data_IF_308170475036
#
_entry.id   IF_308170475036
#
_cell.length_a   1.000
_cell.length_b   1.000
_cell.length_c   1.000
_cell.angle_alpha   90.00
_cell.angle_beta   90.00
_cell.angle_gamma   90.00
#
_symmetry.space_group_name_H-M   'P 1'
#
loop_
_entity.id
_entity.type
_entity.pdbx_description
1 polymer ?
#
# COMPACT_ATOMS: atom_id res chain seq x y z
N UNK A 1 48.42 20.11 40.15
CA UNK A 1 46.97 19.69 40.10
C UNK A 1 46.47 19.30 41.58
N UNK A 2 45.43 20.02 42.39
CA UNK A 2 45.25 19.40 43.31
C UNK A 2 44.16 18.14 43.07
N UNK A 3 44.24 17.10 43.91
CA UNK A 3 43.41 15.78 43.85
C UNK A 3 41.73 16.21 43.29
N UNK A 4 41.13 16.86 43.94
CA UNK A 4 40.12 17.54 44.12
C UNK A 4 39.70 17.79 42.48
N UNK A 5 40.83 18.88 41.85
CA UNK A 5 40.14 19.24 40.63
C UNK A 5 40.23 18.69 39.74
N UNK A 6 41.24 17.40 39.44
CA UNK A 6 41.43 16.21 38.84
C UNK A 6 39.76 15.52 38.99
N UNK A 7 39.37 15.05 39.77
CA UNK A 7 37.77 14.14 40.15
C UNK A 7 36.94 15.33 39.31
N UNK A 8 36.99 16.54 39.52
CA UNK A 8 35.37 17.28 38.93
C UNK A 8 35.41 17.24 37.65
N UNK A 9 37.17 17.32 37.07
CA UNK A 9 37.30 17.23 35.79
C UNK A 9 36.81 16.26 35.02
N UNK A 10 37.06 15.01 35.80
CA UNK A 10 36.80 13.73 35.29
C UNK A 10 34.72 13.68 35.30
N UNK A 11 34.84 14.33 36.45
CA UNK A 11 32.98 14.16 36.57
C UNK A 11 32.24 14.75 35.43
N UNK A 12 32.99 15.98 35.31
CA UNK A 12 31.92 16.70 33.44
C UNK A 12 32.75 16.42 32.65
N UNK A 13 33.65 15.59 32.21
CA UNK A 13 33.89 14.89 30.67
C UNK A 13 32.82 13.28 31.18
N UNK A 14 32.61 12.90 32.39
CA UNK A 14 31.65 11.62 31.85
C UNK A 14 30.62 12.14 31.91
N UNK A 15 29.18 13.36 32.62
CA UNK A 15 28.64 14.35 32.64
C UNK A 15 28.20 14.44 31.14
N UNK A 16 29.44 14.98 30.56
CA UNK A 16 29.15 15.43 28.88
C UNK A 16 28.43 14.49 28.17
N UNK A 17 30.09 13.42 28.39
CA UNK A 17 29.41 12.07 27.19
C UNK A 17 28.23 10.89 27.73
N UNK A 18 27.31 11.51 28.80
CA UNK A 18 26.15 10.73 29.32
C UNK A 18 24.88 11.88 28.79
N UNK A 19 25.21 13.25 28.90
CA UNK A 19 24.30 14.42 28.41
C UNK A 19 24.32 14.14 26.15
N UNK A 20 25.71 13.21 25.81
CA UNK A 20 25.78 13.69 24.41
C UNK A 20 24.75 12.01 23.69
N UNK A 21 25.21 11.09 25.10
CA UNK A 21 24.54 9.70 24.57
C UNK A 21 22.79 9.41 24.60
N UNK A 22 22.68 10.61 25.67
CA UNK A 22 21.08 10.97 25.76
C UNK A 22 20.60 11.23 24.44
N UNK A 23 21.04 11.67 23.83
CA UNK A 23 20.53 13.34 23.42
C UNK A 23 20.27 11.67 22.21
N UNK A 24 21.42 11.21 21.53
CA UNK A 24 21.50 10.36 20.68
C UNK A 24 20.07 9.66 20.29
N UNK A 25 19.95 8.76 21.58
CA UNK A 25 19.19 8.02 22.06
C UNK A 25 17.90 8.66 21.63
N UNK A 26 17.28 9.50 22.12
CA UNK A 26 16.07 10.80 22.43
C UNK A 26 16.19 10.79 20.58
N UNK A 27 17.07 11.50 19.76
CA UNK A 27 17.21 11.59 18.25
C UNK A 27 16.52 9.90 17.96
N UNK A 28 17.36 9.00 18.08
CA UNK A 28 16.78 7.64 16.95
C UNK A 28 15.96 6.73 17.47
N UNK A 29 14.86 7.35 19.12
CA UNK A 29 13.75 7.02 18.82
C UNK A 29 12.43 7.75 17.79
N UNK A 30 12.98 8.99 17.89
CA UNK A 30 11.95 9.82 17.22
C UNK A 30 12.02 9.42 15.99
N UNK A 31 13.13 9.25 15.10
CA UNK A 31 13.28 8.61 13.82
C UNK A 31 12.98 7.24 13.68
N UNK A 32 12.59 6.26 14.49
CA UNK A 32 12.15 5.02 14.37
C UNK A 32 10.29 5.23 14.89
N UNK A 33 10.02 6.36 15.42
CA UNK A 33 8.75 6.71 15.94
C UNK A 33 7.87 6.68 14.63
N UNK A 34 8.58 7.90 13.87
CA UNK A 34 8.38 8.56 12.89
C UNK A 34 8.15 7.78 11.52
N UNK A 35 9.11 7.01 11.67
CA UNK A 35 8.96 5.66 10.35
C UNK A 35 7.90 4.75 10.07
N UNK A 36 7.71 4.53 11.70
CA UNK A 36 6.87 3.34 12.26
C UNK A 36 5.31 4.14 11.64
N UNK A 37 5.20 5.69 11.98
CA UNK A 37 4.30 6.46 11.77
C UNK A 37 3.47 6.16 10.06
N UNK A 38 4.81 6.50 8.97
CA UNK A 38 4.74 5.91 7.27
C UNK A 38 4.32 4.88 7.05
N UNK A 39 5.05 4.05 7.99
CA UNK A 39 4.35 2.14 7.63
C UNK A 39 2.91 2.29 8.06
N UNK A 40 2.71 2.38 9.07
CA UNK A 40 1.18 1.94 9.37
C UNK A 40 0.19 3.30 8.54
N UNK A 41 0.99 4.43 8.09
CA UNK A 41 0.03 4.79 7.37
C UNK A 41 -0.07 4.36 5.58
N UNK A 42 0.84 3.98 5.26
CA UNK A 42 0.66 3.05 4.21
C UNK A 42 0.27 1.82 3.89
N UNK A 43 0.06 1.07 5.44
CA UNK A 43 -0.55 -0.23 5.38
C UNK A 43 -2.18 0.21 5.38
N UNK A 44 -2.46 1.26 6.17
CA UNK A 44 -3.82 1.96 5.95
C UNK A 44 -4.42 2.01 4.08
N UNK A 45 -3.30 2.67 3.47
CA UNK A 45 -3.77 3.31 2.28
C UNK A 45 -3.87 2.17 1.65
N UNK A 46 -3.48 1.02 1.82
CA UNK A 46 -2.76 -0.08 0.88
C UNK A 46 -4.08 -0.81 1.20
N UNK A 47 -4.91 -0.87 2.83
CA UNK A 47 -6.15 -1.88 2.80
C UNK A 47 -7.20 -0.91 2.27
N UNK A 48 -7.31 0.14 2.52
CA UNK A 48 -8.23 1.28 1.76
C UNK A 48 -8.76 0.62 0.70
N UNK A 49 -7.55 0.60 -0.29
CA UNK A 49 -7.39 0.30 -2.09
C UNK A 49 -8.06 -1.32 -1.71
N UNK A 50 -7.71 -2.11 -1.28
CA UNK A 50 -8.28 -3.27 -1.13
C UNK A 50 -10.02 -3.78 -1.08
N UNK A 51 -10.17 -3.07 0.38
CA UNK A 51 -11.04 -2.97 1.04
C UNK A 51 -12.15 -2.23 -0.19
N UNK A 52 -11.83 -0.82 -0.86
CA UNK A 52 -12.27 -0.80 -2.12
C UNK A 52 -12.46 -1.64 -3.58
N UNK A 53 -11.87 -2.09 -3.91
CA UNK A 53 -11.53 -3.51 -4.38
C UNK A 53 -12.91 -4.29 -4.17
N UNK A 54 -12.98 -5.38 -2.85
CA UNK A 54 -13.31 -5.83 -2.63
C UNK A 54 -15.12 -5.91 -2.70
N UNK A 55 -15.76 -4.55 -2.32
CA UNK A 55 -17.44 -3.93 -2.67
C UNK A 55 -17.28 -4.09 -4.31
N UNK A 56 -16.39 -4.45 -5.38
CA UNK A 56 -16.92 -4.56 -6.65
C UNK A 56 -17.29 -5.98 -6.95
N UNK A 57 -17.94 -6.38 -8.02
CA UNK A 57 -18.14 -7.42 -8.86
C UNK A 57 -17.14 -8.08 -8.88
N UNK A 58 -17.26 -9.64 -9.03
CA UNK A 58 -15.75 -10.10 -9.50
C UNK A 58 -15.41 -10.15 -10.67
N UNK A 59 -16.57 -9.53 -12.30
CA UNK A 59 -15.69 -10.06 -13.37
C UNK A 59 -16.76 -9.16 -14.38
N UNK A 60 -16.52 -8.26 -14.79
CA UNK A 60 -17.71 -7.78 -15.95
C UNK A 60 -18.36 -8.61 -16.70
N UNK A 61 -18.40 -9.94 -16.71
CA UNK A 61 -19.49 -10.92 -17.33
C UNK A 61 -20.38 -10.93 -15.78
N UNK A 62 -20.25 -10.91 -14.86
CA UNK A 62 -21.60 -10.61 -13.53
C UNK A 62 -22.07 -9.87 -13.89
N UNK A 63 -21.26 -8.48 -14.28
CA UNK A 63 -22.49 -6.98 -14.68
C UNK A 63 -23.53 -7.43 -15.96
N UNK A 64 -22.56 -7.39 -16.74
CA UNK A 64 -23.49 -8.01 -18.26
C UNK A 64 -23.96 -8.81 -18.93
N UNK A 65 -23.94 -10.54 -17.46
CA UNK A 65 -24.79 -11.55 -17.42
C UNK A 65 -24.71 -12.47 -16.53
N UNK A 66 -24.55 -13.97 -17.00
CA UNK A 66 -24.29 -14.59 -15.88
C UNK A 66 -23.13 -15.64 -15.83
N UNK A 67 -22.49 -16.00 -14.97
CA UNK A 67 -20.58 -16.38 -15.25
C UNK A 67 -21.66 -17.90 -14.58
N UNK A 68 -21.62 -18.87 -16.00
CA UNK A 68 -21.55 -20.26 -15.69
C UNK A 68 -20.65 -20.87 -16.06
N UNK A 69 -19.39 -20.43 -16.41
CA UNK A 69 -18.36 -20.92 -16.60
C UNK A 69 -17.12 -20.38 -16.48
N UNK A 70 -15.79 -20.85 -16.45
CA UNK A 70 -14.83 -19.97 -16.12
C UNK A 70 -14.43 -18.90 -17.44
N UNK A 71 -14.99 -20.04 -19.04
CA UNK A 71 -14.97 -19.51 -20.34
C UNK A 71 -15.32 -17.74 -20.35
N UNK A 72 -16.44 -17.71 -19.41
CA UNK A 72 -17.60 -16.70 -19.38
C UNK A 72 -16.25 -15.38 -18.65
N UNK A 73 -15.47 -15.52 -18.37
CA UNK A 73 -14.81 -14.46 -17.37
C UNK A 73 -13.89 -13.94 -18.27
N UNK A 74 -13.51 -12.73 -18.07
CA UNK A 74 -12.37 -11.94 -18.88
C UNK A 74 -11.19 -12.85 -18.86
N UNK A 75 -10.63 -12.53 -20.20
CA UNK A 75 -9.22 -13.13 -20.60
C UNK A 75 -8.23 -12.63 -19.53
N UNK A 76 -7.47 -13.39 -19.25
CA UNK A 76 -5.90 -12.96 -18.34
C UNK A 76 -5.20 -11.60 -19.22
N UNK A 77 -5.22 -11.07 -20.58
CA UNK A 77 -4.41 -10.63 -21.25
C UNK A 77 -5.37 -9.05 -21.51
N UNK A 78 -6.83 -8.95 -20.12
CA UNK A 78 -7.55 -8.28 -21.11
C UNK A 78 -8.11 -7.65 -19.69
N UNK A 79 -7.73 -8.02 -18.29
CA UNK A 79 -7.99 -7.88 -16.95
C UNK A 79 -7.66 -6.34 -16.72
N UNK A 80 -8.51 -5.40 -16.99
CA UNK A 80 -8.53 -4.23 -16.09
C UNK A 80 -9.63 -3.60 -17.18
N UNK A 81 -9.81 -1.85 -16.94
CA UNK A 81 -11.15 -1.30 -17.34
C UNK A 81 -11.38 -1.36 -18.87
N UNK A 82 -12.81 -1.04 -18.80
CA UNK A 82 -13.09 -0.77 -19.70
C UNK A 82 -13.93 0.04 -20.06
N UNK A 83 -14.72 0.42 -21.17
CA UNK A 83 -14.53 2.00 -22.21
C UNK A 83 -15.89 2.35 -21.32
N UNK A 84 -15.39 3.63 -20.94
CA UNK A 84 -16.06 4.33 -19.86
C UNK A 84 -15.69 4.39 -18.20
N UNK A 85 -14.73 3.66 -18.05
CA UNK A 85 -14.19 3.95 -17.10
C UNK A 85 -12.64 4.58 -16.97
N UNK A 86 -12.71 5.91 -16.82
CA UNK A 86 -11.83 6.49 -16.73
C UNK A 86 -11.38 7.56 -15.74
N UNK A 87 -10.12 7.17 -15.87
CA UNK A 87 -9.44 8.46 -14.31
C UNK A 87 -8.03 8.74 -14.99
N UNK A 88 -8.07 9.93 -14.72
CA UNK A 88 -6.58 11.15 -14.97
C UNK A 88 -5.62 9.97 -14.18
N UNK A 89 -4.32 9.40 -15.14
CA UNK A 89 -3.05 9.10 -14.00
C UNK A 89 -2.29 9.89 -13.49
N UNK A 90 -1.88 9.70 -12.43
CA UNK A 90 -2.30 9.22 -11.10
C UNK A 90 -3.57 9.64 -10.85
N UNK A 91 -4.95 9.09 -10.66
CA UNK A 91 -5.81 9.13 -9.77
C UNK A 91 -5.85 10.39 -8.26
N UNK A 92 -6.11 11.50 -8.58
CA UNK A 92 -6.06 12.28 -7.55
C UNK A 92 -7.06 13.02 -6.81
N UNK A 93 -7.34 12.83 -5.64
CA UNK A 93 -8.33 13.25 -5.27
C UNK A 93 -8.47 14.23 -3.92
N UNK A 94 -8.71 15.70 -3.77
CA UNK A 94 -8.00 16.67 -2.97
C UNK A 94 -9.55 16.45 -1.68
N UNK A 95 -10.07 15.40 -2.17
CA UNK A 95 -11.65 14.92 -0.88
C UNK A 95 -11.99 13.77 -0.72
N UNK A 96 -11.04 12.92 -1.13
CA UNK A 96 -10.82 11.49 -0.47
C UNK A 96 -11.63 10.43 -1.80
N UNK A 97 -12.37 11.29 -3.34
CA UNK A 97 -12.93 10.60 -3.66
C UNK A 97 -12.38 10.44 -5.31
N UNK A 98 -11.77 9.15 -5.27
CA UNK A 98 -11.08 8.57 -6.16
C UNK A 98 -11.95 8.49 -7.66
N UNK A 99 -11.74 8.62 -8.41
CA UNK A 99 -12.28 8.11 -9.64
C UNK A 99 -12.73 6.66 -9.78
N UNK A 100 -11.74 5.90 -9.63
CA UNK A 100 -11.87 4.51 -9.07
C UNK A 100 -12.92 4.31 -8.33
N UNK A 101 -14.01 5.13 -7.64
CA UNK A 101 -14.96 4.82 -6.38
C UNK A 101 -16.18 4.85 -7.04
N UNK A 102 -15.95 5.39 -8.61
CA UNK A 102 -17.08 5.81 -9.13
C UNK A 102 -17.24 5.08 -10.03
N UNK A 103 -16.18 4.75 -10.59
CA UNK A 103 -16.27 4.37 -12.49
C UNK A 103 -16.02 3.29 -12.39
N UNK A 104 -15.46 2.46 -11.45
CA UNK A 104 -15.00 1.17 -11.55
C UNK A 104 -15.60 0.17 -11.11
N UNK A 105 -16.55 -1.05 -11.45
CA UNK A 105 -17.55 -1.75 -10.90
C UNK A 105 -17.35 -3.10 -10.91
N UNK A 106 -16.13 -3.30 -11.58
CA UNK A 106 -15.40 -4.97 -10.88
C UNK A 106 -14.16 -4.62 -10.67
N UNK A 107 -13.29 -6.08 -10.32
CA UNK A 107 -12.26 -6.21 -9.39
C UNK A 107 -11.28 -6.17 -10.44
N UNK A 108 -11.38 -6.40 -11.40
CA UNK A 108 -10.27 -6.31 -12.48
C UNK A 108 -10.27 -4.67 -12.79
N UNK A 109 -10.73 -3.90 -12.69
CA UNK A 109 -10.42 -2.20 -13.36
C UNK A 109 -9.31 -2.02 -12.71
N UNK A 110 -9.24 -2.51 -11.18
CA UNK A 110 -8.09 -2.39 -10.28
C UNK A 110 -6.57 -2.78 -11.25
N UNK A 111 -6.49 -3.48 -12.19
CA UNK A 111 -5.31 -3.63 -12.67
C UNK A 111 -4.58 -2.62 -13.24
N UNK A 112 -3.53 -2.59 -13.05
CA UNK A 112 -2.31 -1.37 -13.57
C UNK A 112 -3.14 -0.27 -13.14
N UNK A 113 -3.98 0.29 -11.58
CA UNK A 113 -4.51 1.25 -11.21
C UNK A 113 -3.39 2.30 -10.62
N UNK A 114 -3.72 3.58 -10.70
CA UNK A 114 -2.58 4.15 -9.37
C UNK A 114 -3.33 5.09 -8.90
N UNK A 115 -3.00 5.62 -7.71
CA UNK A 115 -3.66 6.74 -6.97
C UNK A 115 -2.50 7.16 -6.20
N UNK A 116 -2.82 8.75 -6.03
CA UNK A 116 -1.58 9.35 -4.81
C UNK A 116 -2.83 9.64 -3.78
N UNK A 117 -2.19 9.38 -2.76
CA UNK A 117 -2.87 9.72 -1.38
C UNK A 117 -1.80 10.21 -0.74
N UNK A 118 -2.30 11.47 0.67
CA UNK A 118 -1.57 12.18 1.53
C UNK A 118 -1.80 11.54 2.97
N UNK A 119 -0.97 11.68 3.99
CA UNK A 119 -0.94 11.87 5.54
C UNK A 119 -1.10 13.18 5.90
N UNK A 120 -2.20 13.81 7.09
CA UNK A 120 -1.43 14.56 7.82
C UNK A 120 -0.15 15.32 7.63
N UNK A 121 0.82 14.15 7.66
CA UNK A 121 2.59 14.37 8.15
C UNK A 121 3.68 14.26 6.58
N UNK A 122 2.74 13.51 6.01
CA UNK A 122 3.60 13.40 4.42
C UNK A 122 2.59 13.17 3.62
N UNK A 123 3.02 13.18 2.22
CA UNK A 123 2.52 13.61 0.83
C UNK A 123 3.13 13.00 -0.03
N UNK A 124 2.35 12.41 -0.96
CA UNK A 124 2.81 11.92 -2.19
C UNK A 124 3.09 10.05 -1.61
N UNK A 125 2.14 9.55 -1.06
CA UNK A 125 2.13 8.47 -1.35
C UNK A 125 1.49 7.84 -2.56
N UNK A 126 2.27 6.78 -3.41
CA UNK A 126 1.85 6.36 -4.53
C UNK A 126 1.14 5.14 -3.95
N UNK A 127 -0.14 4.75 -4.41
CA UNK A 127 -0.86 3.33 -4.19
C UNK A 127 -0.68 2.64 -5.62
N UNK A 128 -0.56 1.55 -5.66
CA UNK A 128 -0.95 1.19 -7.16
C UNK A 128 -1.06 -0.39 -7.37
N UNK A 129 -1.83 -0.81 -7.59
CA UNK A 129 -2.40 -2.14 -8.05
C UNK A 129 -2.13 -2.87 -9.42
N UNK A 130 -2.25 -4.01 -9.07
CA UNK A 130 -2.32 -5.27 -10.36
C UNK A 130 -3.37 -5.84 -10.03
N UNK A 131 -3.98 -6.91 -10.88
CA UNK A 131 -5.03 -7.87 -10.76
C UNK A 131 -4.28 -9.00 -11.23
N UNK A 132 -4.62 -9.91 -11.21
CA UNK A 132 -4.00 -11.47 -12.02
C UNK A 132 -5.09 -13.23 -11.25
N UNK A 133 -5.38 -13.77 -12.38
CA UNK A 133 -5.48 -14.89 -11.60
C UNK A 133 -4.62 -15.61 -11.56
N UNK A 134 -4.93 -16.51 -10.07
CA UNK A 134 -4.49 -17.53 -9.50
C UNK A 134 -4.88 -18.76 -9.69
N UNK A 135 -4.13 -20.06 -9.23
CA UNK A 135 -4.68 -21.02 -8.76
C UNK A 135 -5.56 -21.15 -7.67
N UNK A 136 -7.00 -21.80 -7.95
CA UNK A 136 -7.87 -22.17 -7.04
C UNK A 136 -7.13 -22.77 -5.34
N UNK A 137 -6.74 -23.36 -5.87
CA UNK A 137 -5.76 -24.32 -5.39
C UNK A 137 -4.53 -23.94 -4.53
N UNK A 138 -3.88 -23.06 -5.22
CA UNK A 138 -2.32 -22.32 -4.54
C UNK A 138 -2.53 -21.04 -5.04
N UNK A 139 -3.21 -20.36 -4.19
CA UNK A 139 -3.55 -18.81 -4.61
C UNK A 139 -2.23 -17.83 -5.04
N UNK A 140 -0.93 -18.20 -4.63
CA UNK A 140 0.26 -18.09 -4.33
C UNK A 140 0.54 -17.86 -5.81
N UNK A 141 0.19 -18.71 -6.33
CA UNK A 141 0.68 -19.41 -7.93
C UNK A 141 -0.18 -18.57 -8.32
N UNK A 142 0.21 -17.53 -9.43
CA UNK A 142 -0.61 -16.45 -10.41
C UNK A 142 -0.59 -17.72 -11.83
N UNK A 143 -1.75 -17.65 -12.56
CA UNK A 143 -1.72 -18.41 -13.33
C UNK A 143 -2.65 -17.47 -14.70
N UNK A 144 -2.23 -17.92 -16.12
CA UNK A 144 -2.61 -17.31 -17.28
C UNK A 144 -3.83 -17.50 -17.70
N UNK A 145 -4.48 -18.85 -17.19
CA UNK A 145 -5.70 -19.39 -17.31
C UNK A 145 -6.51 -18.47 -16.56
N UNK A 146 -8.01 -18.61 -17.00
CA UNK A 146 -9.47 -18.15 -16.12
C UNK A 146 -9.44 -19.16 -15.41
N UNK A 147 -9.73 -18.50 -13.94
CA UNK A 147 -10.13 -19.16 -13.09
C UNK A 147 -10.89 -18.40 -11.76
N UNK A 148 -11.82 -19.11 -11.02
CA UNK A 148 -12.87 -18.42 -9.75
C UNK A 148 -11.75 -17.49 -8.87
N UNK A 149 -10.71 -17.03 -9.11
CA UNK A 149 -10.10 -16.67 -8.45
C UNK A 149 -8.88 -15.61 -9.01
N UNK A 150 -9.08 -14.48 -8.32
CA UNK A 150 -8.48 -13.33 -8.75
C UNK A 150 -7.80 -13.05 -7.57
N UNK A 151 -6.00 -12.38 -7.86
CA UNK A 151 -5.39 -11.50 -6.69
C UNK A 151 -4.81 -9.88 -7.14
N UNK A 152 -5.29 -9.44 -5.97
CA UNK A 152 -5.08 -8.02 -6.11
C UNK A 152 -4.10 -7.88 -5.35
N UNK A 153 -2.50 -7.30 -6.09
CA UNK A 153 -1.63 -6.99 -5.41
C UNK A 153 -1.07 -5.43 -5.44
N UNK A 154 -0.87 -4.75 -3.95
CA UNK A 154 -1.32 -3.60 -3.93
C UNK A 154 -0.12 -2.97 -3.33
N UNK A 155 1.11 -2.36 -4.47
CA UNK A 155 1.92 -1.45 -3.36
C UNK A 155 1.76 -0.48 -3.04
N UNK A 156 2.62 0.48 -2.03
CA UNK A 156 2.67 1.73 -1.98
C UNK A 156 4.12 2.10 -1.69
N UNK A 157 4.15 2.78 -1.80
CA UNK A 157 5.59 3.78 -2.48
C UNK A 157 5.62 5.34 -1.67
N UNK A 158 6.39 5.87 -0.95
CA UNK A 158 7.11 7.15 -0.55
C UNK A 158 8.36 7.31 -0.75
N UNK A 159 8.41 8.53 -0.98
CA UNK A 159 9.94 8.97 -0.58
C UNK A 159 10.17 8.75 1.09
N UNK A 160 8.91 8.81 2.28
CA UNK A 160 9.76 8.47 3.35
C UNK A 160 9.70 6.96 3.96
N UNK A 161 9.20 6.19 2.76
CA UNK A 161 9.35 4.40 3.28
C UNK A 161 10.62 4.22 2.67
N UNK A 162 11.33 3.52 3.90
CA UNK A 162 12.85 2.52 3.41
C UNK A 162 12.47 1.68 2.76
N UNK A 163 11.27 0.98 2.63
CA UNK A 163 10.87 -0.10 1.67
C UNK A 163 9.54 0.36 1.49
N UNK A 164 8.95 -0.39 0.27
CA UNK A 164 7.76 0.14 -0.21
C UNK A 164 6.75 -1.21 0.58
N UNK A 165 5.31 -0.87 0.81
CA UNK A 165 4.35 -1.77 1.53
C UNK A 165 3.84 -2.66 0.55
N UNK A 166 3.79 -4.16 0.74
CA UNK A 166 3.09 -4.72 -0.53
C UNK A 166 1.97 -5.51 0.20
N UNK A 167 0.60 -5.09 -0.07
CA UNK A 167 -0.77 -6.19 0.44
C UNK A 167 -1.28 -7.04 -0.74
N UNK A 168 -1.56 -8.29 -0.25
CA UNK A 168 -2.41 -9.20 -1.57
C UNK A 168 -3.81 -9.29 -0.74
N UNK A 169 -4.70 -9.71 -1.31
CA UNK A 169 -5.91 -10.15 -1.52
C UNK A 169 -6.42 -10.91 -2.77
N UNK A 170 -6.81 -12.22 -1.66
CA UNK A 170 -7.58 -13.03 -3.14
C UNK A 170 -9.40 -13.08 -3.04
N UNK A 171 -9.59 -13.03 -4.43
CA UNK A 171 -11.26 -12.77 -4.27
C UNK A 171 -11.42 -13.73 -4.92
N UNK A 172 -12.36 -15.11 -4.32
CA UNK A 172 -13.08 -15.99 -5.10
C UNK A 172 -15.41 -15.45 -5.45
N UNK A 173 -14.88 -16.36 -6.76
CA UNK A 173 -15.85 -16.11 -7.21
C UNK A 173 -17.44 -17.44 -6.53
#
# INVERSE_FOLDING_TARGET
LAPNTLITLGGLILFGLFVLSTNNIILNQTDVAVSSEFQISAIGFGQSLIEEAKMKKFDEAEITGTIQTVNNLTASGSLGRETGETYTTPDSSYTGNFASLRNFDDFDDYNNYRRIVSSPRAENFTVSSTVTYVSETWPDSNVTTRTFAKKIRVTVTSPYLQRSVVLEYVSIF
#
